data_IF_051808980436
#
_entry.id   IF_051808980436
#
_cell.length_a   1.000
_cell.length_b   1.000
_cell.length_c   1.000
_cell.angle_alpha   90.00
_cell.angle_beta   90.00
_cell.angle_gamma   90.00
#
_symmetry.space_group_name_H-M   'P 1'
#
loop_
_entity.id
_entity.type
_entity.pdbx_description
1 polymer ?
#
# COMPACT_ATOMS: atom_id res chain seq x y z
N UNK A 1 -8.51 9.17 -11.17
CA UNK A 1 -9.42 8.54 -10.57
C UNK A 1 -9.16 7.06 -10.92
N UNK A 2 -8.75 6.36 -9.85
CA UNK A 2 -8.98 4.70 -9.75
C UNK A 2 -10.58 4.12 -9.54
N UNK A 3 -11.13 3.06 -10.51
CA UNK A 3 -12.46 2.35 -10.72
C UNK A 3 -12.43 1.05 -10.26
N UNK A 4 -13.41 0.79 -10.01
CA UNK A 4 -13.49 -0.86 -9.41
C UNK A 4 -13.51 -1.82 -10.17
N UNK A 5 -12.45 -2.85 -10.07
CA UNK A 5 -12.43 -3.70 -11.25
C UNK A 5 -10.59 -2.95 -11.99
N UNK A 6 -10.50 -2.02 -11.76
CA UNK A 6 -8.93 -1.31 -12.34
C UNK A 6 -7.99 -2.38 -11.44
N UNK A 7 -7.02 -3.04 -12.15
CA UNK A 7 -5.77 -3.76 -11.81
C UNK A 7 -4.85 -2.41 -10.69
N UNK A 8 -4.69 -2.79 -9.73
CA UNK A 8 -3.95 -1.96 -8.99
C UNK A 8 -2.83 -1.75 -9.15
N UNK A 9 -1.86 -0.43 -10.09
CA UNK A 9 -0.99 -0.21 -9.91
C UNK A 9 0.24 -0.95 -9.00
N UNK A 10 1.42 -1.19 -10.04
CA UNK A 10 2.56 -1.82 -8.95
C UNK A 10 3.20 -0.47 -8.01
N UNK A 11 3.45 -0.57 -7.17
CA UNK A 11 4.41 0.08 -6.17
C UNK A 11 5.44 -0.16 -5.31
N UNK A 12 6.63 0.22 -5.12
CA UNK A 12 7.28 0.00 -4.06
C UNK A 12 7.58 1.18 -3.40
N UNK A 13 7.31 0.95 -1.95
CA UNK A 13 7.70 1.86 -0.66
C UNK A 13 8.82 1.27 0.58
N UNK A 14 9.20 2.22 0.96
CA UNK A 14 10.50 1.84 1.95
C UNK A 14 9.51 1.90 3.55
N UNK A 15 9.34 0.73 4.17
CA UNK A 15 8.67 0.26 5.27
C UNK A 15 9.87 1.52 6.53
N UNK A 16 8.57 1.89 7.70
CA UNK A 16 8.97 1.89 9.02
C UNK A 16 10.18 1.13 9.64
N UNK A 17 10.17 0.19 9.13
CA UNK A 17 11.30 -0.95 9.25
C UNK A 17 12.57 -0.58 8.58
N UNK A 18 12.23 -0.34 7.65
CA UNK A 18 13.20 0.21 6.61
C UNK A 18 13.46 -0.75 5.56
N UNK A 19 12.65 -1.92 5.65
CA UNK A 19 12.17 -3.20 4.81
C UNK A 19 11.68 -2.17 3.78
N UNK A 20 11.71 -3.25 2.66
CA UNK A 20 10.82 -2.80 1.12
C UNK A 20 9.69 -3.38 1.06
N UNK A 21 8.20 -2.84 0.59
CA UNK A 21 6.94 -3.33 0.36
C UNK A 21 7.22 -3.15 -1.15
N UNK A 22 7.13 -4.54 -2.24
CA UNK A 22 6.67 -4.53 -3.62
C UNK A 22 5.12 -4.71 -3.65
N UNK A 23 4.20 -4.56 -4.03
CA UNK A 23 2.72 -4.75 -4.22
C UNK A 23 2.83 -6.29 -4.96
N UNK A 24 3.57 -6.03 -6.52
CA UNK A 24 3.53 -7.38 -6.81
C UNK A 24 4.29 -8.90 -6.73
N UNK A 25 4.78 -8.86 -5.53
CA UNK A 25 5.59 -9.29 -4.69
C UNK A 25 4.30 -10.37 -3.75
N UNK A 26 2.96 -9.73 -3.51
CA UNK A 26 1.88 -10.39 -2.87
C UNK A 26 1.05 -10.36 -4.08
N UNK A 27 1.28 -10.84 -4.73
CA UNK A 27 -0.03 -11.45 -5.93
C UNK A 27 -0.51 -12.56 -5.57
N UNK A 28 -1.56 -13.05 -5.13
CA UNK A 28 -2.48 -14.12 -4.77
C UNK A 28 -3.08 -13.85 -3.26
N UNK A 29 -2.64 -12.92 -2.91
CA UNK A 29 -2.96 -12.77 -1.24
C UNK A 29 -4.14 -11.25 -1.45
N UNK A 30 -5.12 -11.39 -0.43
CA UNK A 30 -5.54 -10.47 -0.72
C UNK A 30 -5.32 -9.03 0.22
N UNK A 31 -5.14 -8.24 -0.40
CA UNK A 31 -4.46 -6.69 -0.10
C UNK A 31 -5.66 -5.58 0.50
N UNK A 32 -5.43 -4.43 1.21
CA UNK A 32 -5.88 -3.85 1.71
C UNK A 32 -5.16 -2.37 1.53
N UNK A 33 -5.31 -1.49 1.28
CA UNK A 33 -4.16 0.01 1.12
C UNK A 33 -5.20 0.83 1.77
N UNK A 34 -4.40 1.69 2.95
CA UNK A 34 -5.21 2.58 3.83
C UNK A 34 -3.93 3.53 4.08
N UNK A 35 -4.40 4.87 3.64
CA UNK A 35 -3.84 5.96 3.59
C UNK A 35 -4.81 6.95 5.22
N UNK A 36 -3.40 7.81 5.60
CA UNK A 36 -4.05 8.64 7.00
C UNK A 36 -3.14 9.58 6.63
N UNK A 37 -3.47 11.00 7.04
CA UNK A 37 -3.08 11.93 7.01
C UNK A 37 -1.29 12.08 7.72
N UNK A 38 -1.08 11.93 9.05
CA UNK A 38 0.03 12.18 10.02
C UNK A 38 0.54 11.08 10.77
N UNK A 39 1.31 10.34 10.79
CA UNK A 39 1.70 9.18 12.37
C UNK A 39 2.00 9.92 13.47
N UNK A 40 1.99 9.46 14.21
CA UNK A 40 2.46 9.89 15.87
C UNK A 40 0.92 10.87 16.19
N UNK A 41 -0.02 10.95 15.44
CA UNK A 41 -0.71 12.43 16.02
C UNK A 41 -2.10 11.05 17.02
N UNK A 42 -2.79 12.03 18.00
CA UNK A 42 -4.17 11.72 18.33
C UNK A 42 -4.84 12.75 17.20
N UNK A 43 -5.25 11.61 16.40
CA UNK A 43 -6.31 12.09 15.07
C UNK A 43 -6.89 13.25 15.61
#
# INVERSE_FOLDING_TARGET
MLKVGTIAPDFTLTLDSGNTFTLSEHRGRNVVIFFFPRASTRG
#
